data_IF_545239129122
#
_entry.id   IF_545239129122
#
_cell.length_a   1.000
_cell.length_b   1.000
_cell.length_c   1.000
_cell.angle_alpha   90.00
_cell.angle_beta   90.00
_cell.angle_gamma   90.00
#
_symmetry.space_group_name_H-M   'P 1'
#
loop_
_entity.id
_entity.type
_entity.pdbx_description
1 polymer ?
#
# COMPACT_ATOMS: atom_id res chain seq x y z
N UNK A 1 30.16 5.19 -2.60
CA UNK A 1 30.08 5.46 -1.29
C UNK A 1 30.45 6.94 -1.23
N UNK A 2 31.13 7.73 -2.11
CA UNK A 2 31.78 9.10 -1.97
C UNK A 2 30.96 10.26 -2.64
N UNK A 3 29.75 10.36 -3.14
CA UNK A 3 28.46 11.06 -4.03
C UNK A 3 27.84 10.95 -2.82
N UNK A 4 27.59 9.98 -1.53
CA UNK A 4 26.33 9.82 -0.47
C UNK A 4 27.24 10.35 0.71
N UNK A 5 28.68 10.54 0.94
CA UNK A 5 28.99 11.45 1.87
C UNK A 5 29.51 12.60 1.34
N UNK A 6 29.34 13.23 0.03
CA UNK A 6 29.55 14.71 -0.11
C UNK A 6 28.19 15.03 -0.10
N UNK A 7 27.15 14.64 -0.71
CA UNK A 7 25.77 15.22 -0.20
C UNK A 7 25.55 15.55 1.32
N UNK A 8 26.16 14.27 2.33
CA UNK A 8 25.87 14.26 3.41
C UNK A 8 26.66 15.32 3.63
N UNK A 9 27.86 15.90 3.52
CA UNK A 9 29.01 16.86 3.94
C UNK A 9 28.60 18.03 3.34
N UNK A 10 27.75 18.18 1.93
CA UNK A 10 26.99 19.75 1.92
C UNK A 10 25.62 19.63 2.51
N UNK A 11 24.63 18.75 3.30
CA UNK A 11 23.91 19.10 3.99
C UNK A 11 23.87 19.37 5.32
N UNK A 12 24.00 20.76 5.77
CA UNK A 12 23.82 20.88 7.13
C UNK A 12 22.39 20.29 7.44
N UNK A 13 22.95 18.93 8.30
CA UNK A 13 21.55 18.29 9.15
C UNK A 13 20.46 19.47 9.76
N UNK A 14 21.37 20.64 10.07
CA UNK A 14 20.45 21.81 11.43
C UNK A 14 19.35 22.21 10.43
N UNK A 15 19.28 22.52 9.31
CA UNK A 15 18.47 22.78 8.18
C UNK A 15 17.02 21.73 8.51
N UNK A 16 17.36 20.54 8.85
CA UNK A 16 16.22 19.40 8.56
C UNK A 16 15.53 19.48 10.14
N UNK A 17 16.84 20.06 11.52
CA UNK A 17 16.41 20.32 12.91
C UNK A 17 15.08 21.98 12.83
N UNK A 18 15.09 22.48 11.66
CA UNK A 18 13.86 23.93 11.48
C UNK A 18 12.16 22.99 11.57
N UNK A 19 11.21 23.27 12.22
CA UNK A 19 10.06 22.94 12.08
C UNK A 19 9.50 22.81 10.53
N UNK A 20 10.00 23.79 9.60
CA UNK A 20 9.16 23.59 8.39
C UNK A 20 10.14 22.23 7.40
N UNK A 21 11.48 22.28 7.57
CA UNK A 21 12.22 20.77 7.65
C UNK A 21 11.71 19.47 7.77
N UNK A 22 11.37 19.44 9.48
CA UNK A 22 10.95 18.37 10.00
C UNK A 22 9.84 17.85 9.32
N UNK A 23 8.73 18.93 9.04
CA UNK A 23 7.06 18.65 8.42
C UNK A 23 7.48 18.01 6.88
N UNK A 24 8.51 18.39 6.17
CA UNK A 24 8.63 17.92 5.12
C UNK A 24 9.49 16.55 5.19
N UNK A 25 10.07 15.88 5.81
CA UNK A 25 10.45 14.57 6.19
C UNK A 25 9.66 13.82 6.43
N UNK A 26 8.67 14.52 7.49
CA UNK A 26 7.36 13.74 7.82
C UNK A 26 6.31 13.61 6.67
N UNK A 27 6.16 14.33 5.73
CA UNK A 27 5.71 14.55 4.54
C UNK A 27 6.03 13.01 3.84
N UNK A 28 7.20 13.53 3.50
CA UNK A 28 8.00 12.29 2.88
C UNK A 28 7.59 10.57 3.38
N UNK A 29 7.95 10.64 4.84
CA UNK A 29 7.51 9.07 5.43
C UNK A 29 6.37 8.90 4.77
N UNK A 30 5.13 9.32 5.70
CA UNK A 30 3.98 9.44 4.99
C UNK A 30 3.48 9.01 4.47
N UNK A 31 4.28 9.49 3.05
CA UNK A 31 3.56 9.36 1.58
C UNK A 31 4.57 7.59 1.24
N UNK A 32 5.47 7.71 1.82
CA UNK A 32 5.99 6.53 1.92
C UNK A 32 5.14 5.06 2.00
N UNK A 33 4.65 5.28 3.69
CA UNK A 33 3.52 4.27 4.13
C UNK A 33 2.32 4.46 3.56
N UNK A 34 1.86 5.51 2.98
CA UNK A 34 0.96 5.52 1.89
C UNK A 34 0.98 4.74 1.00
N UNK A 35 1.88 4.75 -0.01
CA UNK A 35 2.33 4.36 -1.12
C UNK A 35 2.34 2.40 -0.81
N UNK A 36 3.41 2.27 0.23
CA UNK A 36 3.30 0.63 0.17
C UNK A 36 1.72 0.30 0.81
N UNK A 37 1.50 0.85 1.65
CA UNK A 37 0.14 0.02 2.06
C UNK A 37 -0.83 0.16 0.96
N UNK A 38 -1.31 1.20 0.13
CA UNK A 38 -2.14 0.89 -0.76
C UNK A 38 -1.62 0.00 -2.46
N UNK A 39 -0.49 0.23 -2.21
CA UNK A 39 0.06 -1.26 -3.47
C UNK A 39 0.23 -2.33 -3.23
N UNK A 40 0.56 -2.64 -1.84
CA UNK A 40 1.08 -4.39 -2.29
C UNK A 40 -0.40 -4.87 -0.56
N UNK A 41 -1.76 -4.36 -1.00
CA UNK A 41 -2.69 -4.97 0.24
C UNK A 41 -3.40 -6.07 -0.91
N UNK A 42 -2.88 -7.09 0.63
CA UNK A 42 -3.22 -8.88 0.11
C UNK A 42 -4.71 -9.01 1.23
N UNK A 43 -5.47 -9.25 1.68
CA UNK A 43 -6.81 -10.10 2.30
C UNK A 43 -7.22 -11.37 2.65
N UNK A 44 -7.24 -11.93 3.26
CA UNK A 44 -7.68 -13.56 3.53
C UNK A 44 -8.99 -13.17 3.91
N UNK A 45 -10.08 -14.16 3.62
CA UNK A 45 -11.40 -14.13 4.72
C UNK A 45 -11.80 -15.77 4.44
N UNK A 46 -12.12 -16.57 5.75
CA UNK A 46 -12.28 -17.59 6.13
C UNK A 46 -13.87 -17.23 6.08
N UNK A 47 -14.57 -18.45 5.49
CA UNK A 47 -15.67 -19.40 5.08
C UNK A 47 -16.12 -20.72 6.24
N UNK A 48 -17.18 -20.40 6.56
CA UNK A 48 -17.41 -22.32 7.10
C UNK A 48 -18.53 -22.71 6.65
N UNK A 49 -18.93 -23.42 6.25
CA UNK A 49 -20.20 -24.61 5.69
C UNK A 49 -20.69 -25.48 6.86
N UNK A 50 -21.02 -25.16 7.69
CA UNK A 50 -21.69 -26.25 8.45
C UNK A 50 -23.37 -26.74 8.44
N UNK A 51 -23.11 -28.28 7.58
CA UNK A 51 -24.10 -28.77 7.28
C UNK A 51 -24.82 -30.01 7.90
N UNK A 52 -26.31 -30.03 8.11
CA UNK A 52 -26.39 -31.34 9.19
C UNK A 52 -26.05 -32.38 8.37
N UNK A 53 -25.34 -32.46 7.88
CA UNK A 53 -24.52 -34.21 7.46
C UNK A 53 -22.86 -33.35 7.69
N UNK A 54 -22.36 -33.76 8.96
CA UNK A 54 -20.52 -33.45 9.24
C UNK A 54 -19.60 -34.04 7.93
N UNK A 55 -20.10 -34.78 7.24
CA UNK A 55 -19.13 -35.73 6.73
C UNK A 55 -19.25 -34.41 5.13
N UNK A 56 -19.93 -33.86 4.95
CA UNK A 56 -20.26 -32.55 3.62
C UNK A 56 -19.91 -31.24 4.22
N UNK A 57 -19.70 -31.11 5.29
CA UNK A 57 -19.35 -29.55 6.52
C UNK A 57 -17.73 -29.57 6.12
N UNK A 58 -17.34 -28.02 5.83
CA UNK A 58 -16.32 -27.73 5.30
C UNK A 58 -16.32 -26.43 6.26
N UNK A 59 -15.85 -26.48 7.29
CA UNK A 59 -15.50 -25.11 8.50
C UNK A 59 -14.62 -24.05 7.96
N UNK A 60 -13.41 -24.49 7.05
CA UNK A 60 -12.31 -24.28 7.30
C UNK A 60 -11.42 -23.70 5.57
N UNK A 61 -12.48 -23.33 5.07
CA UNK A 61 -12.49 -22.51 3.83
C UNK A 61 -11.61 -21.07 3.74
N UNK A 62 -10.24 -21.07 3.01
CA UNK A 62 -9.79 -19.84 3.41
C UNK A 62 -9.79 -19.41 1.75
N UNK A 63 -9.74 -18.26 1.43
CA UNK A 63 -10.04 -17.27 0.74
C UNK A 63 -9.20 -16.01 0.11
N UNK A 64 -8.31 -16.06 -0.41
CA UNK A 64 -7.33 -14.79 -0.59
C UNK A 64 -7.84 -14.03 -1.69
N UNK A 65 -7.43 -12.77 -1.20
CA UNK A 65 -7.60 -11.61 -2.65
C UNK A 65 -6.77 -10.58 -2.17
N UNK A 66 -6.32 -10.54 -3.78
CA UNK A 66 -5.37 -8.95 -3.51
C UNK A 66 -5.55 -7.39 -4.03
N UNK A 67 -4.77 -6.53 -4.02
CA UNK A 67 -4.50 -5.66 -4.59
C UNK A 67 -4.67 -6.31 -6.46
N UNK A 68 -5.05 -5.63 -7.36
CA UNK A 68 -6.08 -4.82 -7.66
C UNK A 68 -7.94 -5.08 -7.43
N UNK A 69 -8.01 -5.82 -6.57
CA UNK A 69 -9.28 -6.45 -6.18
C UNK A 69 -10.22 -6.51 -7.10
N UNK A 70 -9.92 -7.81 -7.95
CA UNK A 70 -10.68 -8.95 -9.65
C UNK A 70 -11.18 -9.74 -8.77
N UNK A 71 -11.97 -9.23 -7.47
CA UNK A 71 -12.66 -10.60 -7.42
C UNK A 71 -13.20 -11.69 -8.12
N UNK A 72 -14.06 -11.59 -9.34
CA UNK A 72 -14.20 -11.89 -9.89
C UNK A 72 -13.52 -13.09 -10.91
N UNK A 73 -12.45 -12.85 -10.72
CA UNK A 73 -11.16 -14.16 -11.18
C UNK A 73 -10.83 -14.97 -9.95
N UNK A 74 -11.16 -15.04 -8.77
CA UNK A 74 -11.21 -15.34 -7.68
C UNK A 74 -12.13 -16.51 -7.33
N UNK A 75 -12.03 -17.26 -6.87
CA UNK A 75 -12.88 -18.73 -7.05
C UNK A 75 -12.28 -19.46 -5.49
N UNK A 76 -13.35 -20.56 -5.25
CA UNK A 76 -12.90 -20.92 -4.32
C UNK A 76 -14.59 -22.07 -4.53
N UNK A 77 -13.78 -23.33 -3.71
CA UNK A 77 -14.86 -24.83 -3.89
C UNK A 77 -15.62 -24.17 -2.48
N UNK A 78 -17.00 -24.03 -2.78
CA UNK A 78 -17.18 -24.39 -1.70
C UNK A 78 -18.58 -26.04 -1.57
N UNK A 79 -18.50 -25.96 -0.25
CA UNK A 79 -18.82 -27.56 -0.31
C UNK A 79 -20.91 -27.83 -0.49
N UNK A 80 -21.81 -28.20 -1.15
CA UNK A 80 -22.56 -28.36 -1.07
C UNK A 80 -23.52 -29.31 -0.26
N UNK A 81 -24.28 -28.87 0.52
CA UNK A 81 -25.05 -29.99 1.66
C UNK A 81 -25.73 -31.29 1.04
N UNK A 82 -25.87 -31.08 -0.43
CA UNK A 82 -26.65 -32.30 -0.62
C UNK A 82 -26.00 -32.75 -2.14
N UNK A 83 -24.82 -32.13 -2.63
CA UNK A 83 -24.22 -32.23 -3.94
C UNK A 83 -23.15 -32.31 -3.99
N UNK A 84 -22.47 -32.27 -4.88
CA UNK A 84 -20.64 -32.39 -5.22
C UNK A 84 -20.34 -30.51 -4.76
N UNK A 85 -19.55 -30.17 -4.47
CA UNK A 85 -18.19 -29.22 -4.62
C UNK A 85 -18.94 -27.90 -5.49
N UNK A 86 -18.97 -27.15 -5.68
CA UNK A 86 -19.50 -25.71 -6.40
C UNK A 86 -18.25 -24.92 -6.60
N UNK A 87 -18.00 -24.47 -7.83
CA UNK A 87 -16.77 -23.47 -7.99
C UNK A 87 -17.42 -22.29 -7.83
N UNK A 88 -17.70 -21.46 -6.73
CA UNK A 88 -17.91 -19.81 -6.34
C UNK A 88 -17.00 -18.67 -7.08
N UNK A 89 -17.43 -17.74 -7.94
CA UNK A 89 -16.80 -16.74 -7.84
C UNK A 89 -16.83 -15.70 -6.94
N UNK A 90 -16.07 -14.90 -6.19
CA UNK A 90 -16.46 -13.88 -5.82
C UNK A 90 -16.97 -12.65 -6.42
N UNK A 91 -17.88 -11.48 -5.99
CA UNK A 91 -18.72 -10.66 -6.72
C UNK A 91 -18.02 -9.48 -6.52
N UNK A 92 -17.60 -8.48 -7.68
CA UNK A 92 -17.53 -7.13 -8.58
C UNK A 92 -16.09 -7.08 -8.73
N UNK A 93 -15.66 -5.91 -9.21
CA UNK A 93 -14.62 -5.19 -9.65
C UNK A 93 -14.34 -4.16 -9.08
N UNK A 94 -13.57 -3.56 -8.21
CA UNK A 94 -13.24 -2.78 -7.23
C UNK A 94 -11.71 -1.66 -8.02
N UNK A 95 -11.03 -2.46 -9.03
CA UNK A 95 -9.92 -2.50 -9.40
C UNK A 95 -9.63 -0.92 -9.95
N UNK A 96 -10.90 -0.21 -10.56
CA UNK A 96 -10.60 1.21 -10.91
C UNK A 96 -10.35 1.84 -9.68
N UNK A 97 -10.79 2.48 -8.96
CA UNK A 97 -10.92 2.52 -7.03
C UNK A 97 -9.78 2.74 -6.36
N UNK A 98 -8.89 1.29 -6.40
CA UNK A 98 -7.99 1.21 -5.86
C UNK A 98 -6.94 1.34 -6.51
N UNK A 99 -6.82 1.29 -7.90
CA UNK A 99 -5.53 2.01 -8.89
C UNK A 99 -5.59 3.82 -8.43
N UNK A 100 -6.67 4.31 -8.44
CA UNK A 100 -6.95 5.86 -8.51
C UNK A 100 -6.31 6.32 -7.12
N UNK A 101 -6.20 5.43 -5.88
CA UNK A 101 -5.28 5.50 -4.74
C UNK A 101 -4.27 5.23 -4.65
N UNK A 102 -3.82 4.45 -5.21
CA UNK A 102 -2.36 4.17 -5.82
C UNK A 102 -1.75 5.33 -6.20
N UNK A 103 -2.23 5.73 -7.96
CA UNK A 103 -1.73 7.06 -8.46
C UNK A 103 -1.42 8.15 -7.55
N UNK A 104 -2.74 8.39 -6.57
CA UNK A 104 -2.59 9.72 -5.72
C UNK A 104 -1.14 9.47 -5.03
N UNK A 105 -0.98 8.88 -4.41
CA UNK A 105 0.06 7.82 -3.36
C UNK A 105 1.27 8.17 -3.90
N UNK A 106 1.35 7.93 -5.17
CA UNK A 106 2.70 7.79 -6.17
C UNK A 106 2.79 9.69 -6.82
N UNK A 107 1.85 10.15 -6.80
CA UNK A 107 1.96 11.76 -6.90
C UNK A 107 2.35 12.49 -5.32
N UNK A 108 1.64 11.71 -4.21
CA UNK A 108 2.09 12.78 -3.08
C UNK A 108 3.73 11.91 -2.70
N UNK A 109 4.08 10.82 -3.07
CA UNK A 109 5.19 10.48 -2.91
C UNK A 109 6.16 11.58 -3.79
N UNK A 110 6.18 12.16 -4.91
CA UNK A 110 7.18 12.59 -6.08
C UNK A 110 7.14 13.59 -5.42
N UNK A 111 6.10 14.20 -5.05
CA UNK A 111 5.63 15.45 -5.31
C UNK A 111 6.56 15.83 -3.75
N UNK A 112 6.29 15.12 -2.61
CA UNK A 112 7.31 15.32 -1.23
C UNK A 112 8.65 15.11 -1.19
N UNK A 113 9.18 13.79 -2.18
CA UNK A 113 10.62 14.06 -2.50
C UNK A 113 10.67 15.08 -3.13
N UNK A 114 10.26 15.84 -4.11
CA UNK A 114 10.67 16.60 -4.50
C UNK A 114 10.84 18.46 -3.69
N UNK A 115 9.94 18.29 -3.22
CA UNK A 115 9.67 19.52 -1.44
C UNK A 115 10.93 19.36 -0.84
N UNK A 116 11.27 17.92 -0.67
CA UNK A 116 12.41 17.76 0.55
C UNK A 116 13.80 18.23 -0.46
N UNK A 117 13.73 17.43 -1.32
CA UNK A 117 15.34 18.03 -2.42
C UNK A 117 15.46 19.39 -2.73
N UNK A 118 14.13 19.89 -3.39
CA UNK A 118 14.24 21.50 -3.06
C UNK A 118 14.56 22.02 -1.85
N UNK A 119 13.78 21.49 -0.86
CA UNK A 119 14.82 22.32 0.58
C UNK A 119 15.62 22.05 1.02
N UNK A 120 16.24 20.99 0.76
CA UNK A 120 17.34 20.73 1.26
C UNK A 120 18.84 21.30 0.37
N UNK A 121 17.83 21.72 -1.02
CA UNK A 121 19.26 22.29 -2.21
C UNK A 121 19.73 23.46 -2.25
N UNK A 122 18.25 24.17 -2.38
CA UNK A 122 17.98 25.45 -2.39
C UNK A 122 17.84 26.32 -1.22
N UNK A 123 18.00 25.50 0.00
CA UNK A 123 17.64 26.73 1.12
C UNK A 123 19.03 26.90 1.74
N UNK A 124 19.98 25.70 1.35
CA UNK A 124 21.43 26.25 1.78
C UNK A 124 22.14 27.50 0.30
N UNK A 125 21.82 27.91 -0.79
CA UNK A 125 21.80 28.66 -1.25
C UNK A 125 20.97 30.36 -1.00
N UNK A 126 19.81 30.31 -0.21
CA UNK A 126 19.33 31.42 0.35
C UNK A 126 19.52 31.92 1.62
N UNK A 127 20.02 31.07 2.22
CA UNK A 127 21.10 31.33 3.82
C UNK A 127 22.53 31.96 3.39
N UNK A 128 23.18 31.87 2.62
CA UNK A 128 24.62 32.93 1.97
C UNK A 128 23.62 33.92 2.07
N UNK A 129 23.46 34.85 2.89
CA UNK A 129 23.93 36.40 2.85
C UNK A 129 24.49 37.00 3.48
#
# INVERSE_FOLDING_TARGET
>A
MDVVNQLVAGGQFRVVKEPLGFVKVLQWVFAIFAFATCGSYSGEFQLSVDCANKTKSDLNIEVEFEYPFRLHEVYFEAPTCQGDPKKIFLVGNYSSSAEFFVTVAVFAFLYSMGALATYIFLQNKYREK
#
